data_IF_351028076729
#
_entry.id   IF_351028076729
#
_cell.length_a   1.000
_cell.length_b   1.000
_cell.length_c   1.000
_cell.angle_alpha   90.00
_cell.angle_beta   90.00
_cell.angle_gamma   90.00
#
_symmetry.space_group_name_H-M   'P 1'
#
loop_
_entity.id
_entity.type
_entity.pdbx_description
1 polymer ?
#
# COMPACT_ATOMS: atom_id res chain seq x y z
N UNK A 1 3.00 28.45 -10.99
CA UNK A 1 3.00 27.11 -11.44
C UNK A 1 1.95 26.39 -11.04
N UNK A 2 0.69 26.01 -11.65
CA UNK A 2 -0.35 25.41 -11.70
C UNK A 2 -0.21 23.67 -11.53
N UNK A 3 -0.49 22.81 -10.58
CA UNK A 3 -0.20 21.61 -10.63
C UNK A 3 -1.24 21.19 -10.95
N UNK A 4 -1.88 20.87 -12.10
CA UNK A 4 -2.85 20.44 -12.81
C UNK A 4 -2.92 18.95 -13.35
N UNK A 5 -3.45 18.61 -13.60
CA UNK A 5 -3.28 17.09 -14.74
C UNK A 5 -2.44 16.89 -15.49
N UNK A 6 -2.62 18.11 -16.57
CA UNK A 6 -2.13 18.59 -17.20
C UNK A 6 -0.37 18.34 -17.63
N UNK A 7 0.07 19.72 -16.28
CA UNK A 7 1.26 19.22 -15.94
C UNK A 7 1.73 17.89 -15.72
N UNK A 8 1.20 17.22 -14.49
CA UNK A 8 1.70 15.98 -14.29
C UNK A 8 2.07 14.82 -15.44
N UNK A 9 0.21 14.43 -16.44
CA UNK A 9 0.46 13.70 -17.42
C UNK A 9 1.98 13.73 -18.41
N UNK A 10 2.28 15.46 -18.99
CA UNK A 10 3.06 15.73 -19.43
C UNK A 10 4.65 15.47 -18.97
N UNK A 11 4.69 15.26 -17.64
CA UNK A 11 6.00 15.69 -16.65
C UNK A 11 6.29 13.90 -16.76
N UNK A 12 5.02 12.70 -16.63
CA UNK A 12 5.07 11.33 -16.55
C UNK A 12 5.12 11.31 -18.10
N UNK A 13 4.96 11.24 -19.02
CA UNK A 13 5.17 11.02 -20.51
C UNK A 13 6.87 11.30 -20.94
N UNK A 14 6.89 12.37 -20.43
CA UNK A 14 8.47 12.51 -21.01
C UNK A 14 9.79 11.47 -20.44
N UNK A 15 9.09 10.67 -19.74
CA UNK A 15 9.57 9.45 -19.20
C UNK A 15 9.96 8.20 -20.19
N UNK A 16 9.01 8.00 -21.22
CA UNK A 16 8.12 7.18 -21.68
C UNK A 16 8.68 7.82 -23.42
N UNK A 17 9.24 6.15 -24.40
CA UNK A 17 9.78 6.72 -25.61
C UNK A 17 8.26 7.01 -26.03
N UNK A 18 7.14 6.31 -25.89
CA UNK A 18 5.49 6.58 -26.50
C UNK A 18 4.78 6.40 -25.72
N UNK A 19 3.17 7.19 -26.06
CA UNK A 19 2.28 7.30 -25.13
C UNK A 19 1.65 5.56 -25.00
N UNK A 20 1.91 4.75 -25.92
CA UNK A 20 1.73 3.43 -26.04
C UNK A 20 2.35 2.98 -24.77
N UNK A 21 3.80 3.27 -24.45
CA UNK A 21 5.03 2.82 -23.68
C UNK A 21 3.76 3.02 -22.58
N UNK A 22 3.93 4.35 -21.79
CA UNK A 22 3.32 4.65 -21.03
C UNK A 22 2.62 4.38 -20.75
N UNK A 23 1.31 4.17 -21.24
CA UNK A 23 0.43 3.26 -20.99
C UNK A 23 0.05 1.91 -20.57
N UNK A 24 1.07 1.03 -21.52
CA UNK A 24 1.11 0.22 -20.82
C UNK A 24 2.26 -0.24 -19.60
N UNK A 25 2.85 0.95 -18.85
CA UNK A 25 3.36 0.64 -17.79
C UNK A 25 2.15 1.10 -16.21
N UNK A 26 1.00 1.34 -17.23
CA UNK A 26 0.54 2.14 -15.92
C UNK A 26 -0.51 0.75 -15.08
N UNK A 27 -0.51 0.40 -14.23
CA UNK A 27 -1.48 -0.17 -13.41
C UNK A 27 -2.90 -0.74 -14.08
N UNK A 28 -3.18 -1.75 -14.22
CA UNK A 28 -4.97 -2.23 -14.58
C UNK A 28 -5.76 -1.55 -13.38
N UNK A 29 -6.55 -0.41 -12.87
CA UNK A 29 -7.35 -0.80 -11.99
C UNK A 29 -8.59 -2.00 -12.24
N UNK A 30 -9.07 -2.26 -11.03
CA UNK A 30 -9.75 -2.79 -11.13
C UNK A 30 -11.43 -1.95 -11.93
N UNK A 31 -12.33 -3.01 -11.89
CA UNK A 31 -13.62 -2.58 -12.92
C UNK A 31 -14.79 -1.72 -11.21
N UNK A 32 -15.91 -1.14 -11.08
CA UNK A 32 -15.99 -0.52 -10.32
C UNK A 32 -17.40 -1.84 -9.40
N UNK A 33 -17.12 -3.11 -10.28
CA UNK A 33 -18.32 -4.01 -9.53
C UNK A 33 -16.83 -4.67 -9.32
N UNK A 34 -15.86 -4.98 -9.47
CA UNK A 34 -14.83 -5.74 -8.70
C UNK A 34 -14.87 -5.31 -7.62
N UNK A 35 -14.02 -3.84 -7.35
CA UNK A 35 -14.06 -3.32 -6.40
C UNK A 35 -15.30 -3.26 -5.31
N UNK A 36 -16.38 -3.40 -5.92
CA UNK A 36 -17.57 -3.17 -3.90
C UNK A 36 -17.85 -4.73 -3.83
N UNK A 37 -17.30 -5.65 -4.50
CA UNK A 37 -17.00 -7.18 -3.90
C UNK A 37 -15.72 -7.23 -3.07
N UNK A 38 -14.70 -5.94 -3.01
CA UNK A 38 -13.63 -5.89 -2.17
C UNK A 38 -14.23 -6.49 -0.83
N UNK A 39 -13.35 -7.11 -0.13
CA UNK A 39 -13.82 -6.94 1.75
C UNK A 39 -13.01 -5.27 2.13
N UNK A 40 -13.34 -4.96 3.17
CA UNK A 40 -12.84 -3.49 3.89
C UNK A 40 -11.38 -4.31 4.01
N UNK A 41 -11.10 -5.58 4.94
CA UNK A 41 -9.96 -5.84 4.95
C UNK A 41 -9.01 -5.30 3.75
N UNK A 42 -9.57 -5.65 2.45
CA UNK A 42 -8.32 -5.76 1.54
C UNK A 42 -8.10 -3.94 0.85
N UNK A 43 -9.09 -2.73 1.45
CA UNK A 43 -9.18 -1.65 1.40
C UNK A 43 -8.06 -1.14 2.63
N UNK A 44 -8.20 -1.94 3.77
CA UNK A 44 -7.40 -1.50 4.86
C UNK A 44 -5.68 -1.79 4.89
N UNK A 45 -5.28 -3.14 4.21
CA UNK A 45 -4.19 -3.73 4.19
C UNK A 45 -3.33 -2.13 3.02
N UNK A 46 -4.09 -2.27 1.81
CA UNK A 46 -3.96 -1.30 1.07
C UNK A 46 -3.81 -0.24 1.35
N UNK A 47 -4.50 0.44 2.13
CA UNK A 47 -4.10 2.12 3.42
C UNK A 47 -2.92 1.59 3.62
N UNK A 48 -2.90 1.10 4.36
CA UNK A 48 -1.54 0.84 5.28
C UNK A 48 -0.59 0.58 4.89
N UNK A 49 -0.27 -0.47 3.46
CA UNK A 49 0.49 -0.08 2.63
C UNK A 49 0.87 0.51 2.20
N UNK A 50 0.27 1.83 1.76
CA UNK A 50 0.87 3.20 1.10
C UNK A 50 1.53 3.94 2.86
N UNK A 51 0.94 3.65 3.93
CA UNK A 51 1.35 4.72 4.80
C UNK A 51 2.80 3.81 5.03
N UNK A 52 3.18 2.65 5.23
CA UNK A 52 4.47 1.79 5.44
C UNK A 52 5.28 2.30 4.64
N UNK A 53 5.30 2.35 3.18
CA UNK A 53 5.81 2.55 1.94
C UNK A 53 6.76 4.46 2.41
N UNK A 54 5.93 5.35 3.00
CA UNK A 54 6.50 6.82 3.56
C UNK A 54 7.92 6.56 4.14
N UNK A 55 8.83 6.86 3.19
CA UNK A 55 10.37 6.86 3.84
C UNK A 55 11.06 5.34 3.60
N UNK A 56 10.47 4.62 2.86
CA UNK A 56 11.67 3.54 2.68
C UNK A 56 11.12 3.32 1.17
N UNK A 57 11.93 1.96 0.62
CA UNK A 57 12.18 1.54 -0.39
C UNK A 57 10.92 0.51 -0.70
N UNK A 58 9.98 0.79 -1.43
CA UNK A 58 9.01 0.38 -1.72
C UNK A 58 8.83 -1.11 -1.88
N UNK A 59 9.94 -1.86 -2.78
CA UNK A 59 10.64 -3.45 -2.54
C UNK A 59 10.24 -3.87 -1.55
N UNK A 60 11.28 -3.56 -0.51
CA UNK A 60 11.75 -3.83 0.84
C UNK A 60 10.15 -4.33 2.01
N UNK A 61 9.23 -2.94 1.85
CA UNK A 61 7.63 -3.19 2.27
C UNK A 61 7.01 -4.51 1.83
N UNK A 62 7.09 -4.40 0.40
CA UNK A 62 6.31 -5.42 -0.34
C UNK A 62 7.21 -7.09 0.18
N UNK A 63 8.10 -6.96 -0.09
CA UNK A 63 8.86 -8.28 0.45
C UNK A 63 8.41 -8.68 1.82
N UNK A 64 7.95 -7.95 2.45
CA UNK A 64 7.50 -8.21 4.07
C UNK A 64 5.83 -8.29 4.41
N UNK A 65 5.06 -7.51 3.40
CA UNK A 65 3.43 -7.05 3.30
C UNK A 65 2.83 -8.57 3.73
N UNK A 66 3.47 -9.87 3.35
CA UNK A 66 2.76 -11.33 3.57
C UNK A 66 2.98 -11.47 5.18
N UNK A 67 4.19 -11.20 5.53
CA UNK A 67 3.90 -11.06 7.20
C UNK A 67 3.51 -9.81 7.87
N UNK A 68 3.27 -8.95 7.65
CA UNK A 68 2.04 -8.18 7.61
C UNK A 68 0.58 -8.33 7.57
N UNK A 69 0.16 -8.70 6.69
CA UNK A 69 -0.62 -9.98 6.76
C UNK A 69 -1.12 -10.54 7.50
N UNK A 70 0.32 -11.33 7.95
CA UNK A 70 -0.42 -12.62 9.50
C UNK A 70 -0.06 -11.52 10.62
N UNK A 71 0.60 -10.65 10.76
CA UNK A 71 0.85 -10.15 11.97
C UNK A 71 -0.70 -9.19 12.60
N UNK A 72 -1.01 -9.18 11.64
CA UNK A 72 -2.37 -7.84 11.59
C UNK A 72 -3.48 -8.53 11.31
N UNK A 73 -3.47 -9.94 11.05
CA UNK A 73 -4.87 -10.66 11.22
C UNK A 73 -5.58 -10.54 10.05
N UNK A 74 -4.45 -10.46 8.39
CA UNK A 74 -5.38 -9.72 7.20
C UNK A 74 -6.27 -8.42 6.80
N UNK A 75 -5.55 -7.77 8.54
CA UNK A 75 -6.22 -6.57 8.52
C UNK A 75 -7.97 -6.35 8.27
N UNK A 76 -8.67 -7.25 9.16
CA UNK A 76 -9.84 -7.64 9.52
C UNK A 76 -10.06 -6.47 10.20
N UNK A 77 -10.88 -5.62 9.64
CA UNK A 77 -11.49 -4.56 10.91
C UNK A 77 -11.67 -4.72 12.36
N UNK A 78 -12.64 -5.54 12.33
CA UNK A 78 -13.42 -6.39 13.49
C UNK A 78 -11.88 -6.45 14.69
N UNK A 79 -11.25 -7.02 14.27
CA UNK A 79 -9.83 -7.93 14.78
C UNK A 79 -8.75 -6.60 15.11
N UNK A 80 -9.00 -5.61 14.58
CA UNK A 80 -7.35 -4.47 14.72
C UNK A 80 -8.50 -3.16 15.63
N UNK A 81 -9.31 -3.21 15.80
CA UNK A 81 -10.05 -2.73 16.95
C UNK A 81 -9.25 -3.03 17.97
N UNK A 82 -9.16 -4.83 18.31
CA UNK A 82 -8.84 -5.22 19.87
C UNK A 82 -7.35 -5.23 19.92
N UNK A 83 -7.02 -4.45 19.13
CA UNK A 83 -5.30 -4.74 18.84
C UNK A 83 -4.53 -3.84 20.25
N UNK A 84 -4.16 -4.31 21.13
CA UNK A 84 -3.97 -3.77 22.83
C UNK A 84 -2.98 -3.57 22.32
N UNK A 85 -1.90 -2.26 23.39
CA UNK A 85 -0.71 -1.53 23.23
C UNK A 85 0.43 -2.82 23.79
N UNK A 86 -0.14 -3.92 24.56
CA UNK A 86 1.03 -4.87 24.79
C UNK A 86 1.60 -5.79 23.58
N UNK A 87 0.58 -6.19 22.64
CA UNK A 87 0.31 -6.76 21.27
C UNK A 87 1.03 -5.64 20.48
N UNK A 88 1.21 -4.72 20.43
CA UNK A 88 2.07 -3.43 19.41
C UNK A 88 3.21 -3.08 19.82
N UNK A 89 3.32 -3.64 21.14
CA UNK A 89 4.69 -3.75 21.52
C UNK A 89 5.47 -5.29 21.17
N UNK A 90 4.96 -6.22 21.61
CA UNK A 90 5.23 -7.21 21.28
C UNK A 90 5.33 -7.62 19.80
N UNK A 91 4.92 -6.98 18.49
CA UNK A 91 5.45 -6.56 17.81
C UNK A 91 6.99 -5.95 17.33
N UNK A 92 7.53 -4.83 18.00
CA UNK A 92 8.90 -4.67 18.17
C UNK A 92 9.83 -6.08 18.23
N UNK A 93 9.26 -7.06 18.73
CA UNK A 93 10.12 -8.27 18.46
C UNK A 93 10.24 -9.30 17.22
N UNK A 94 8.96 -8.84 16.31
CA UNK A 94 8.30 -9.83 15.53
C UNK A 94 9.43 -9.27 14.07
N UNK A 95 10.83 -10.16 13.93
CA UNK A 95 12.24 -9.47 13.03
C UNK A 95 11.38 -9.73 11.44
N UNK A 96 10.41 -10.24 11.15
CA UNK A 96 9.61 -11.34 10.15
C UNK A 96 8.80 -9.44 9.42
N UNK A 97 8.54 -8.29 9.99
CA UNK A 97 7.93 -6.96 9.83
C UNK A 97 8.87 -6.16 10.34
N UNK A 98 8.82 -4.60 9.86
CA UNK A 98 9.59 -3.40 10.05
C UNK A 98 9.08 -2.99 10.88
N UNK A 99 10.04 -2.55 12.32
CA UNK A 99 9.80 -2.32 13.36
C UNK A 99 9.94 -0.92 13.78
N UNK A 100 9.12 0.00 13.78
CA UNK A 100 9.15 1.43 14.00
C UNK A 100 8.07 1.81 14.57
N UNK A 101 8.36 2.57 15.68
CA UNK A 101 6.94 2.97 16.99
C UNK A 101 6.93 5.03 16.62
N UNK A 102 8.24 5.39 16.13
CA UNK A 102 7.98 6.66 16.05
C UNK A 102 7.21 7.21 15.03
#
# INVERSE_FOLDING_TARGET
>A
MTLDYRWLHDMVRNRFDSDEAMEAFLPRPLTPDELKQLGDDRYLSAMSLRVFRAGMKHSVVDAKWPAFEDAFWGFDPEKMVLLTPEQVDGYMNNERIIRHRT
#
